data_IF_739559347082
#
_entry.id   IF_739559347082
#
_cell.length_a   1.000
_cell.length_b   1.000
_cell.length_c   1.000
_cell.angle_alpha   90.00
_cell.angle_beta   90.00
_cell.angle_gamma   90.00
#
_symmetry.space_group_name_H-M   'P 1'
#
loop_
_entity.id
_entity.type
_entity.pdbx_description
1 polymer ?
#
# COMPACT_ATOMS: atom_id res chain seq x y z
N UNK A 1 10.77 12.60 50.31
CA UNK A 1 11.52 12.34 48.84
C UNK A 1 11.25 11.19 47.71
N UNK A 2 10.96 10.32 48.30
CA UNK A 2 10.37 9.10 47.41
C UNK A 2 9.25 9.07 46.62
N UNK A 3 8.30 9.88 47.59
CA UNK A 3 6.89 9.91 47.23
C UNK A 3 6.18 11.13 46.37
N UNK A 4 7.45 11.99 45.75
CA UNK A 4 7.17 13.26 44.89
C UNK A 4 7.69 12.55 43.51
N UNK A 5 8.77 11.81 43.82
CA UNK A 5 9.39 10.88 42.34
C UNK A 5 8.62 9.84 41.70
N UNK A 6 7.92 9.42 42.90
CA UNK A 6 6.68 8.26 42.38
C UNK A 6 5.47 9.19 41.30
N UNK A 7 5.22 9.95 42.29
CA UNK A 7 4.19 10.96 41.47
C UNK A 7 4.30 11.46 40.22
N UNK A 8 5.64 12.05 40.27
CA UNK A 8 6.24 12.48 38.87
C UNK A 8 6.31 10.86 37.76
N UNK A 9 6.48 10.14 38.32
CA UNK A 9 6.38 8.97 37.03
C UNK A 9 5.28 8.77 36.93
N UNK A 10 4.31 8.42 37.97
CA UNK A 10 2.91 8.58 37.16
C UNK A 10 2.49 9.40 36.19
N UNK A 11 2.56 11.21 36.45
CA UNK A 11 2.15 11.87 35.73
C UNK A 11 2.92 11.61 34.38
N UNK A 12 4.20 11.24 34.55
CA UNK A 12 4.89 10.99 32.76
C UNK A 12 4.34 10.08 32.38
N UNK A 13 3.85 8.84 32.41
CA UNK A 13 3.32 7.85 32.17
C UNK A 13 1.81 8.22 31.76
N UNK A 14 1.31 9.09 32.59
CA UNK A 14 -0.51 9.85 31.89
C UNK A 14 -0.12 10.52 30.67
N UNK A 15 0.67 11.16 30.40
CA UNK A 15 0.96 11.82 29.68
C UNK A 15 1.66 11.48 28.19
N UNK A 16 2.32 10.10 28.76
CA UNK A 16 2.77 9.60 27.25
C UNK A 16 1.60 8.27 26.67
N UNK A 17 1.19 7.92 27.77
CA UNK A 17 -0.31 7.14 27.15
C UNK A 17 -0.63 7.95 26.28
N UNK A 18 -1.35 9.58 27.30
CA UNK A 18 -2.20 10.40 26.27
C UNK A 18 -1.38 10.70 24.80
N UNK A 19 -0.34 10.60 24.50
CA UNK A 19 0.32 11.20 23.71
C UNK A 19 0.16 10.17 22.30
N UNK A 20 0.80 8.96 22.83
CA UNK A 20 0.22 7.46 21.95
C UNK A 20 -0.66 7.32 21.55
N UNK A 21 -1.99 7.94 22.65
CA UNK A 21 -3.37 7.94 22.21
C UNK A 21 -3.99 8.84 20.98
N UNK A 22 -3.31 10.19 21.03
CA UNK A 22 -3.25 11.21 20.49
C UNK A 22 -2.45 10.84 18.94
N UNK A 23 -1.19 10.83 18.85
CA UNK A 23 -0.69 10.21 17.20
C UNK A 23 -1.64 8.85 17.01
N UNK A 24 -1.52 7.74 17.46
CA UNK A 24 -2.61 6.57 16.89
C UNK A 24 -3.93 7.15 16.78
N UNK A 25 -4.82 8.20 16.87
CA UNK A 25 -5.55 9.08 16.18
C UNK A 25 -5.73 9.54 15.06
N UNK A 26 -4.26 10.61 15.04
CA UNK A 26 -3.40 11.36 13.55
C UNK A 26 -3.53 10.04 12.58
N UNK A 27 -2.34 8.81 12.98
CA UNK A 27 -2.67 8.02 11.92
C UNK A 27 -3.93 6.82 11.47
N UNK A 28 -4.97 7.18 12.41
CA UNK A 28 -5.93 6.55 11.52
C UNK A 28 -6.62 7.35 11.16
N UNK A 29 -6.38 8.98 11.26
CA UNK A 29 -7.13 10.10 10.58
C UNK A 29 -6.27 9.85 8.58
N UNK A 30 -5.04 9.98 8.81
CA UNK A 30 -4.23 10.28 7.74
C UNK A 30 -4.28 9.16 6.87
N UNK A 31 -4.65 7.82 6.91
CA UNK A 31 -4.74 6.70 6.22
C UNK A 31 -6.05 6.76 5.33
N UNK A 32 -6.95 7.19 5.79
CA UNK A 32 -8.33 7.40 5.31
C UNK A 32 -8.61 8.64 4.34
N UNK A 33 -7.62 9.93 4.78
CA UNK A 33 -7.56 10.69 3.28
C UNK A 33 -6.69 10.55 1.96
N UNK A 34 -5.93 9.51 2.23
CA UNK A 34 -5.11 8.54 0.92
C UNK A 34 -5.74 7.86 0.19
N UNK A 35 -6.98 7.31 0.59
CA UNK A 35 -7.77 5.92 0.00
C UNK A 35 -8.74 6.44 -1.03
N UNK A 36 -8.76 8.04 -1.56
CA UNK A 36 -9.69 8.43 -2.64
C UNK A 36 -9.31 8.33 -3.70
N UNK A 37 -7.87 7.85 -4.24
CA UNK A 37 -7.70 7.49 -5.47
C UNK A 37 -6.90 5.82 -5.74
N UNK A 38 -7.45 5.42 -7.00
CA UNK A 38 -7.10 4.09 -7.61
C UNK A 38 -7.58 2.98 -6.42
N UNK A 39 -8.10 2.50 -5.96
CA UNK A 39 -8.49 1.14 -5.16
C UNK A 39 -10.33 0.91 -5.33
N UNK A 40 -11.20 1.69 -5.68
CA UNK A 40 -12.22 1.07 -5.43
C UNK A 40 -12.98 0.86 -6.55
N UNK A 41 -12.33 0.23 -7.78
CA UNK A 41 -13.22 -0.16 -8.95
C UNK A 41 -12.59 -1.79 -9.48
N UNK A 42 -11.75 -2.18 -8.38
CA UNK A 42 -12.02 -3.88 -8.13
C UNK A 42 -12.02 -4.59 -6.82
N UNK A 43 -13.01 -4.22 -6.60
CA UNK A 43 -13.66 -5.15 -5.01
C UNK A 43 -15.28 -5.26 -5.12
N UNK A 44 -15.57 -4.94 -6.18
CA UNK A 44 -17.21 -5.07 -6.35
C UNK A 44 -17.50 -6.26 -6.43
N UNK A 45 -16.93 -7.47 -6.34
CA UNK A 45 -17.13 -8.87 -6.57
C UNK A 45 -17.38 -9.56 -5.35
N UNK A 46 -19.02 -9.23 -5.59
CA UNK A 46 -20.24 -9.82 -4.72
C UNK A 46 -19.89 -11.82 -4.66
N UNK A 47 -19.45 -11.66 -3.11
CA UNK A 47 -19.68 -12.99 -2.74
C UNK A 47 -20.43 -12.80 -1.35
N UNK A 48 -21.67 -13.37 -1.44
CA UNK A 48 -22.68 -13.61 -0.38
C UNK A 48 -21.55 -14.49 0.40
N UNK A 49 -21.32 -13.93 1.42
CA UNK A 49 -20.54 -14.86 2.44
C UNK A 49 -21.87 -15.60 3.31
N UNK A 50 -22.22 -16.38 3.11
CA UNK A 50 -23.37 -16.94 4.32
C UNK A 50 -22.36 -17.19 6.07
N UNK A 51 -23.65 -16.58 6.80
CA UNK A 51 -22.97 -16.47 7.85
C UNK A 51 -23.29 -17.67 9.05
N UNK A 52 -22.22 -18.92 8.30
CA UNK A 52 -21.19 -19.62 9.26
C UNK A 52 -20.11 -19.91 9.20
N UNK A 53 -19.15 -19.73 9.84
CA UNK A 53 -18.01 -19.84 9.31
C UNK A 53 -16.85 -18.54 9.66
N UNK A 54 -16.52 -18.16 10.33
CA UNK A 54 -15.84 -17.04 10.66
C UNK A 54 -14.15 -17.30 10.93
N UNK A 55 -13.92 -18.71 10.39
CA UNK A 55 -12.18 -18.96 10.79
C UNK A 55 -11.56 -19.25 9.87
N UNK A 56 -12.09 -19.52 8.30
CA UNK A 56 -11.18 -19.90 6.99
C UNK A 56 -10.60 -18.79 6.68
N UNK A 57 -11.42 -18.01 6.73
CA UNK A 57 -11.39 -16.70 5.45
C UNK A 57 -10.09 -16.26 5.22
N UNK A 58 -9.05 -16.34 6.31
CA UNK A 58 -7.84 -15.69 6.37
C UNK A 58 -6.48 -16.19 5.41
N UNK A 59 -6.94 -17.29 4.67
CA UNK A 59 -5.92 -17.92 3.89
C UNK A 59 -6.30 -18.04 2.25
N UNK A 60 -7.35 -17.75 2.34
CA UNK A 60 -7.56 -17.70 0.77
C UNK A 60 -7.23 -16.12 0.30
N UNK A 61 -7.46 -15.26 0.93
CA UNK A 61 -7.48 -13.72 0.69
C UNK A 61 -6.64 -13.16 0.83
N UNK A 62 -5.05 -14.21 1.03
CA UNK A 62 -3.98 -13.73 0.85
C UNK A 62 -2.98 -14.13 0.18
N UNK A 63 -3.57 -15.95 -0.55
CA UNK A 63 -3.16 -16.34 -1.65
C UNK A 63 -3.86 -15.45 -2.98
N UNK A 64 -4.59 -15.15 -3.09
CA UNK A 64 -5.28 -14.05 -3.99
C UNK A 64 -4.29 -12.65 -4.07
N UNK A 65 -4.22 -11.93 -3.04
CA UNK A 65 -3.45 -10.78 -3.27
C UNK A 65 -2.19 -11.04 -3.39
N UNK A 66 -1.84 -12.05 -3.21
CA UNK A 66 0.03 -12.51 -3.51
C UNK A 66 -0.04 -12.99 -5.04
N UNK A 67 -1.01 -13.60 -5.17
CA UNK A 67 -0.89 -14.13 -6.63
C UNK A 67 -1.37 -12.57 -7.95
N UNK A 68 -1.80 -12.04 -7.27
CA UNK A 68 -2.36 -10.88 -7.98
C UNK A 68 -1.12 -9.84 -8.28
N UNK A 69 0.01 -9.38 -6.82
CA UNK A 69 0.99 -9.03 -6.96
C UNK A 69 2.45 -9.83 -7.66
N UNK A 70 2.26 -10.97 -7.71
CA UNK A 70 2.94 -11.70 -8.15
C UNK A 70 2.79 -10.99 -9.89
N UNK A 71 1.60 -11.55 -10.22
CA UNK A 71 1.13 -11.40 -11.88
C UNK A 71 1.91 -9.94 -11.99
N UNK A 72 1.52 -9.11 -11.06
CA UNK A 72 1.66 -7.43 -11.54
C UNK A 72 3.26 -7.43 -12.03
N UNK A 73 4.15 -7.73 -11.47
CA UNK A 73 5.70 -7.78 -11.09
C UNK A 73 6.27 -9.46 -12.74
N UNK A 74 5.74 -9.67 -12.51
CA UNK A 74 5.81 -10.95 -12.94
C UNK A 74 5.66 -10.73 -14.86
N UNK A 75 6.61 -9.69 -15.03
CA UNK A 75 6.59 -8.75 -16.67
C UNK A 75 6.35 -9.62 -17.67
N UNK A 76 5.08 -9.21 -18.12
CA UNK A 76 4.89 -9.96 -19.38
C UNK A 76 5.99 -10.90 -20.53
N UNK A 77 5.32 -11.64 -20.73
CA UNK A 77 6.38 -12.35 -21.78
C UNK A 77 6.46 -10.92 -23.20
N UNK A 78 7.11 -9.63 -22.80
CA UNK A 78 6.67 -8.59 -23.69
C UNK A 78 7.18 -8.95 -24.71
N UNK A 79 6.63 -8.63 -26.01
CA UNK A 79 7.44 -7.65 -27.07
C UNK A 79 8.31 -6.49 -26.84
N UNK A 80 9.57 -6.89 -27.13
CA UNK A 80 10.62 -5.90 -26.82
C UNK A 80 10.61 -5.09 -28.05
N UNK A 81 10.91 -3.82 -27.90
CA UNK A 81 10.70 -3.04 -29.04
C UNK A 81 12.01 -2.17 -29.14
N UNK A 82 12.74 -1.50 -30.07
CA UNK A 82 13.78 -0.70 -30.12
C UNK A 82 13.45 0.66 -29.59
N UNK A 83 14.40 1.08 -28.46
CA UNK A 83 13.61 2.70 -27.48
C UNK A 83 13.94 3.61 -28.57
N UNK A 84 13.02 4.06 -28.01
CA UNK A 84 13.21 5.24 -29.30
C UNK A 84 14.23 6.54 -28.47
N UNK A 85 14.81 7.03 -29.66
CA UNK A 85 16.08 7.56 -29.14
C UNK A 85 16.86 7.29 -28.29
N UNK A 86 16.89 6.06 -28.37
CA UNK A 86 18.48 5.19 -27.11
C UNK A 86 18.81 4.20 -27.81
N UNK A 87 19.89 3.61 -27.92
CA UNK A 87 20.72 2.67 -28.65
C UNK A 87 20.13 1.26 -28.43
N UNK A 88 19.28 0.61 -27.16
CA UNK A 88 19.59 -0.69 -26.63
C UNK A 88 17.27 -0.99 -27.00
N UNK A 89 17.20 -1.56 -25.94
CA UNK A 89 15.75 -2.56 -26.92
C UNK A 89 15.02 -2.49 -25.12
N UNK A 90 13.60 -2.22 -25.31
CA UNK A 90 13.07 -2.14 -23.63
C UNK A 90 11.39 -2.41 -23.73
N UNK A 91 10.85 -3.26 -23.12
CA UNK A 91 9.14 -3.82 -23.15
C UNK A 91 8.41 -2.71 -23.71
N UNK A 92 8.14 -3.15 -24.84
CA UNK A 92 6.80 -2.46 -25.40
C UNK A 92 6.24 -2.02 -24.33
N UNK A 93 5.49 -2.78 -23.16
CA UNK A 93 4.13 -2.35 -22.75
C UNK A 93 4.72 -1.76 -21.75
N UNK A 94 6.11 -1.52 -20.89
CA UNK A 94 6.52 -0.31 -19.98
C UNK A 94 6.65 1.13 -21.08
N UNK A 95 6.86 1.47 -22.28
CA UNK A 95 6.93 2.74 -23.25
C UNK A 95 5.27 2.93 -23.04
N UNK A 96 4.53 2.08 -23.99
CA UNK A 96 2.99 2.06 -24.09
C UNK A 96 2.24 2.66 -22.64
N UNK A 97 2.80 2.07 -21.80
CA UNK A 97 2.14 2.43 -20.11
C UNK A 97 2.25 4.27 -19.77
N UNK A 98 3.83 4.61 -19.93
CA UNK A 98 3.92 5.96 -19.92
C UNK A 98 4.78 6.13 -21.10
N UNK A 99 4.72 6.75 -21.79
CA UNK A 99 5.40 7.12 -22.96
C UNK A 99 6.07 8.65 -22.51
N UNK A 100 5.41 9.78 -21.95
CA UNK A 100 5.42 10.86 -21.54
C UNK A 100 6.94 10.63 -20.18
N UNK A 101 6.66 9.96 -19.70
CA UNK A 101 7.77 9.62 -18.07
C UNK A 101 8.72 9.46 -19.04
N UNK A 102 8.77 8.35 -20.27
CA UNK A 102 10.07 7.68 -21.24
C UNK A 102 10.83 8.90 -21.15
N UNK A 103 10.49 10.10 -22.31
CA UNK A 103 10.64 11.34 -23.16
C UNK A 103 11.15 12.15 -22.18
N UNK A 104 10.14 12.24 -20.97
CA UNK A 104 10.64 13.31 -20.09
C UNK A 104 12.15 12.90 -19.39
N UNK A 105 12.77 11.60 -19.24
CA UNK A 105 14.11 11.11 -18.64
C UNK A 105 15.20 10.96 -20.10
N UNK A 106 14.56 11.96 -20.93
CA UNK A 106 15.51 12.27 -22.52
C UNK A 106 16.02 13.39 -22.28
N UNK A 107 15.68 13.83 -21.87
CA UNK A 107 15.54 15.26 -22.11
C UNK A 107 16.77 15.97 -21.29
N UNK A 108 17.65 15.59 -21.16
CA UNK A 108 18.52 15.94 -20.33
C UNK A 108 19.39 17.19 -20.65
#
# INVERSE_FOLDING_TARGET
MADEQLKLEMEREKRMKQALETAARLLKEENTKNHGLIVRSALDGENEVSETGKEVVAVAGLVVLGAALVALFAGSDGKTMKAPGRNYRIYRDDFERDPAGYFRGLRL
#
